data_IF_683951371935
#
_entry.id   IF_683951371935
#
_cell.length_a   1.000
_cell.length_b   1.000
_cell.length_c   1.000
_cell.angle_alpha   90.00
_cell.angle_beta   90.00
_cell.angle_gamma   90.00
#
_symmetry.space_group_name_H-M   'P 1'
#
loop_
_entity.id
_entity.type
_entity.pdbx_description
1 polymer ?
#
# COMPACT_ATOMS: atom_id res chain seq x y z
N UNK A 1 10.30 -11.78 -20.83
CA UNK A 1 10.05 -11.42 -20.01
C UNK A 1 11.49 -11.56 -19.01
N UNK A 2 12.08 -10.89 -17.92
CA UNK A 2 13.03 -11.66 -17.06
C UNK A 2 11.27 -12.47 -16.60
N UNK A 3 11.69 -14.12 -16.33
CA UNK A 3 10.63 -15.12 -15.28
C UNK A 3 11.29 -14.88 -14.24
N UNK A 4 10.23 -13.98 -13.96
CA UNK A 4 9.66 -13.74 -12.08
C UNK A 4 9.37 -15.27 -11.88
N UNK A 5 9.88 -15.58 -10.68
CA UNK A 5 9.68 -16.96 -9.63
C UNK A 5 8.38 -16.90 -9.42
N UNK A 6 7.66 -18.09 -9.42
CA UNK A 6 6.68 -18.79 -9.37
C UNK A 6 5.99 -18.08 -8.00
N UNK A 7 6.84 -18.15 -6.97
CA UNK A 7 5.89 -17.05 -5.75
C UNK A 7 5.76 -15.74 -6.37
N UNK A 8 6.26 -15.06 -6.74
CA UNK A 8 5.57 -13.76 -7.62
C UNK A 8 5.13 -14.01 -9.25
N UNK A 9 5.13 -14.89 -9.63
CA UNK A 9 3.71 -15.13 -11.00
C UNK A 9 3.12 -15.40 -10.51
N UNK A 10 2.45 -16.07 -9.90
CA UNK A 10 1.20 -16.92 -9.73
C UNK A 10 0.19 -15.84 -9.18
N UNK A 11 0.65 -15.19 -7.67
CA UNK A 11 -0.30 -13.89 -7.65
C UNK A 11 -0.41 -13.05 -8.37
N UNK A 12 0.24 -12.68 -8.83
CA UNK A 12 0.34 -11.20 -9.88
C UNK A 12 -0.89 -11.14 -11.37
N UNK A 13 -1.08 -13.02 -11.30
CA UNK A 13 -1.82 -13.28 -12.35
C UNK A 13 -3.57 -12.54 -12.34
N UNK A 14 -3.89 -12.38 -10.80
CA UNK A 14 -5.03 -11.48 -10.46
C UNK A 14 -5.10 -9.93 -11.15
N UNK A 15 -4.01 -9.44 -10.63
CA UNK A 15 -3.77 -7.77 -10.78
C UNK A 15 -3.48 -8.00 -12.22
N UNK A 16 -2.45 -8.38 -12.89
CA UNK A 16 -2.25 -8.47 -14.53
C UNK A 16 -3.42 -9.12 -15.27
N UNK A 17 -4.54 -9.52 -14.97
CA UNK A 17 -5.49 -9.42 -16.00
C UNK A 17 -6.53 -8.27 -15.35
N UNK A 18 -6.47 -7.73 -13.87
CA UNK A 18 -7.26 -6.33 -14.13
C UNK A 18 -6.61 -5.07 -14.68
N UNK A 19 -5.01 -4.85 -14.90
CA UNK A 19 -4.39 -4.11 -15.51
C UNK A 19 -4.66 -4.08 -17.24
N UNK A 20 -4.70 -5.49 -17.55
CA UNK A 20 -5.00 -5.83 -19.06
C UNK A 20 -6.63 -5.35 -19.56
N UNK A 21 -7.60 -5.66 -18.42
CA UNK A 21 -9.29 -5.28 -18.35
C UNK A 21 -8.99 -3.72 -18.79
N UNK A 22 -8.05 -3.09 -17.76
CA UNK A 22 -8.61 -1.61 -17.71
C UNK A 22 -7.58 -0.79 -19.28
N UNK A 23 -6.85 -1.46 -19.78
CA UNK A 23 -6.53 -0.77 -20.86
C UNK A 23 -7.26 -1.24 -22.17
N UNK A 24 -7.77 -2.44 -22.37
CA UNK A 24 -8.56 -3.04 -23.04
C UNK A 24 -9.79 -1.75 -22.82
N UNK A 25 -10.41 -1.53 -22.24
CA UNK A 25 -11.93 -0.82 -21.93
C UNK A 25 -11.68 0.78 -21.66
N UNK A 26 -10.35 1.26 -21.40
CA UNK A 26 -9.75 2.47 -21.38
C UNK A 26 -8.57 2.91 -22.40
N UNK A 27 -9.04 2.64 -23.85
CA UNK A 27 -8.07 2.77 -24.85
C UNK A 27 -7.25 3.98 -24.55
N UNK A 28 -6.24 4.19 -24.37
CA UNK A 28 -5.39 5.78 -24.62
C UNK A 28 -5.32 6.08 -23.33
N UNK A 29 -5.79 5.87 -21.95
CA UNK A 29 -5.97 6.14 -21.09
C UNK A 29 -4.43 6.97 -20.65
N UNK A 30 -3.40 6.84 -21.02
CA UNK A 30 -2.11 6.95 -20.41
C UNK A 30 -1.64 8.40 -21.48
N UNK A 31 -2.54 8.42 -23.15
CA UNK A 31 -2.33 9.64 -23.47
C UNK A 31 -2.98 10.89 -22.88
N UNK A 32 -4.36 10.12 -22.38
CA UNK A 32 -5.38 11.29 -21.63
C UNK A 32 -4.66 11.94 -20.41
N UNK A 33 -4.14 11.23 -19.70
CA UNK A 33 -3.00 11.89 -18.55
C UNK A 33 -1.60 12.31 -18.86
N UNK A 34 -1.09 12.10 -19.87
CA UNK A 34 -0.06 12.73 -20.19
C UNK A 34 0.35 14.49 -20.25
N UNK A 35 -0.49 15.32 -20.67
CA UNK A 35 -0.40 16.21 -20.64
C UNK A 35 0.08 17.05 -19.06
N UNK A 36 -1.20 15.98 -18.22
CA UNK A 36 -1.13 16.59 -16.36
C UNK A 36 -0.08 16.09 -15.73
N UNK A 37 0.46 14.84 -16.11
CA UNK A 37 1.48 14.62 -15.33
C UNK A 37 3.06 15.52 -16.29
N UNK A 38 2.95 15.60 -17.02
CA UNK A 38 4.12 16.91 -17.38
C UNK A 38 3.65 17.98 -17.03
N UNK A 39 2.94 18.77 -16.79
CA UNK A 39 2.03 19.67 -15.90
C UNK A 39 2.96 19.80 -14.37
N UNK A 40 2.04 18.76 -13.76
CA UNK A 40 2.89 18.78 -12.18
C UNK A 40 3.99 18.79 -12.06
N UNK A 41 4.83 17.77 -12.67
CA UNK A 41 6.29 17.70 -12.99
C UNK A 41 7.25 18.87 -12.88
N UNK A 42 6.71 19.48 -14.02
CA UNK A 42 7.07 20.86 -14.46
C UNK A 42 6.78 21.80 -13.34
N UNK A 43 5.96 22.08 -12.35
CA UNK A 43 5.63 23.13 -11.36
C UNK A 43 5.95 22.84 -10.48
N UNK A 44 6.89 21.69 -10.08
CA UNK A 44 7.46 21.49 -8.61
C UNK A 44 5.89 21.23 -7.29
N UNK A 45 5.16 20.55 -7.97
CA UNK A 45 3.66 21.04 -7.31
C UNK A 45 4.16 20.01 -5.98
N UNK A 46 4.28 20.04 -4.86
CA UNK A 46 3.94 18.70 -3.62
C UNK A 46 2.63 17.94 -3.63
N UNK A 47 2.47 18.12 -4.88
CA UNK A 47 0.96 16.34 -5.04
C UNK A 47 1.92 15.01 -4.99
N UNK A 48 1.38 14.47 -4.15
CA UNK A 48 2.03 13.28 -3.63
C UNK A 48 1.66 12.15 -4.49
N UNK A 49 1.79 12.66 -5.67
CA UNK A 49 1.24 11.58 -7.14
C UNK A 49 1.74 12.18 -8.60
N UNK A 50 2.14 11.67 -9.27
CA UNK A 50 1.91 12.27 -10.80
C UNK A 50 0.68 12.96 -11.28
N UNK A 51 -0.26 12.46 -11.14
CA UNK A 51 -1.38 12.60 -11.44
C UNK A 51 -2.57 12.10 -9.84
N UNK A 52 -3.51 13.41 -10.13
CA UNK A 52 -4.62 13.23 -9.18
C UNK A 52 -5.65 12.27 -9.28
N UNK A 53 -6.03 12.11 -8.50
CA UNK A 53 -7.53 11.04 -8.33
C UNK A 53 -8.13 11.33 -9.86
N UNK A 54 -8.66 12.65 -9.58
CA UNK A 54 -9.76 14.01 -10.43
C UNK A 54 -9.06 13.46 -11.69
N UNK A 55 -7.61 13.47 -12.19
CA UNK A 55 -7.33 13.57 -13.27
C UNK A 55 -7.36 11.90 -14.04
N UNK A 56 -6.80 10.85 -13.16
CA UNK A 56 -7.57 9.57 -13.47
C UNK A 56 -9.46 9.15 -14.04
N UNK A 57 -10.11 9.75 -13.05
CA UNK A 57 -11.84 9.61 -13.52
C UNK A 57 -11.89 10.68 -14.35
N UNK A 58 -11.33 11.80 -14.61
CA UNK A 58 -11.31 12.33 -15.82
C UNK A 58 -10.85 11.77 -17.45
N UNK A 59 -9.95 11.57 -17.09
CA UNK A 59 -9.01 10.74 -18.29
C UNK A 59 -10.41 9.47 -18.61
N UNK A 60 -10.48 8.60 -17.49
CA UNK A 60 -11.35 7.34 -17.38
C UNK A 60 -12.76 7.66 -18.70
N UNK A 61 -13.82 8.67 -18.36
CA UNK A 61 -14.71 9.03 -19.01
C UNK A 61 -14.41 9.71 -20.34
N UNK A 62 -13.16 10.51 -20.66
CA UNK A 62 -12.99 10.85 -21.73
C UNK A 62 -12.82 9.42 -22.66
N UNK A 63 -12.04 8.68 -22.01
CA UNK A 63 -12.06 7.82 -22.83
C UNK A 63 -13.28 6.62 -22.90
N UNK A 64 -14.18 6.55 -21.99
CA UNK A 64 -15.81 5.36 -22.00
C UNK A 64 -17.11 6.21 -21.84
N UNK A 65 -16.85 7.62 -21.92
CA UNK A 65 -17.65 8.39 -22.55
C UNK A 65 -17.39 9.95 -23.10
N UNK A 66 -17.00 9.85 -24.05
CA UNK A 66 -16.29 11.53 -24.52
C UNK A 66 -17.35 12.38 -24.35
N UNK A 67 -18.68 12.29 -24.62
CA UNK A 67 -19.53 13.75 -24.88
C UNK A 67 -19.72 13.82 -23.08
N UNK A 68 -19.32 13.02 -21.83
CA UNK A 68 -19.85 13.10 -20.64
C UNK A 68 -19.87 14.58 -20.04
N UNK A 69 -19.10 15.78 -20.72
CA UNK A 69 -19.14 17.40 -20.33
C UNK A 69 -20.41 17.84 -21.46
N UNK A 70 -20.68 17.06 -21.85
CA UNK A 70 -21.93 18.12 -22.69
C UNK A 70 -23.11 18.33 -21.76
N UNK A 71 -23.44 19.79 -21.66
CA UNK A 71 -24.76 20.35 -20.29
C UNK A 71 -23.97 20.58 -19.12
N UNK A 72 -22.49 19.65 -18.96
CA UNK A 72 -21.86 20.43 -17.83
C UNK A 72 -21.42 22.07 -17.66
N UNK A 73 -21.83 22.58 -16.60
CA UNK A 73 -21.10 24.03 -16.48
C UNK A 73 -19.80 23.37 -15.67
N UNK A 74 -18.39 24.64 -15.25
CA UNK A 74 -17.55 24.27 -14.56
C UNK A 74 -17.76 24.43 -13.37
N UNK A 75 -17.20 23.92 -12.15
CA UNK A 75 -18.38 23.36 -10.79
C UNK A 75 -19.36 22.50 -10.63
N UNK A 76 -19.85 22.23 -11.88
CA UNK A 76 -21.32 21.25 -11.57
C UNK A 76 -19.89 19.86 -11.31
N UNK A 77 -20.77 18.98 -10.37
CA UNK A 77 -20.56 17.57 -10.19
C UNK A 77 -20.51 16.41 -11.28
N UNK A 78 -19.95 15.52 -11.31
CA UNK A 78 -19.83 14.74 -12.02
C UNK A 78 -21.03 13.48 -11.74
N UNK A 79 -22.26 13.74 -12.66
CA UNK A 79 -23.35 12.67 -12.19
C UNK A 79 -22.87 11.55 -11.98
N UNK A 80 -23.42 10.54 -10.80
CA UNK A 80 -22.82 9.72 -10.44
C UNK A 80 -23.19 8.58 -11.49
N UNK A 81 -24.45 8.46 -12.13
CA UNK A 81 -24.22 6.88 -13.08
C UNK A 81 -23.11 7.37 -14.22
N UNK A 82 -22.29 8.15 -14.59
CA UNK A 82 -21.20 8.31 -15.48
C UNK A 82 -19.97 7.55 -14.70
N UNK A 83 -19.78 8.04 -13.58
CA UNK A 83 -18.84 7.47 -12.71
C UNK A 83 -19.44 5.83 -12.04
N UNK A 84 -20.59 5.44 -12.04
CA UNK A 84 -21.28 3.81 -11.49
C UNK A 84 -21.02 3.05 -12.80
N UNK A 85 -21.30 3.69 -14.13
CA UNK A 85 -21.00 2.92 -15.50
C UNK A 85 -19.63 2.57 -16.53
N UNK A 86 -18.62 3.16 -15.61
CA UNK A 86 -17.21 2.99 -15.38
C UNK A 86 -16.91 1.74 -15.77
N UNK A 87 -16.49 0.98 -16.83
CA UNK A 87 -15.91 -0.04 -16.30
C UNK A 87 -15.02 -1.16 -15.27
N UNK A 88 -14.69 -0.33 -14.83
CA UNK A 88 -13.93 -0.99 -13.50
C UNK A 88 -14.23 0.50 -12.02
N UNK A 89 -14.33 -0.26 -11.22
CA UNK A 89 -14.26 1.04 -9.99
C UNK A 89 -13.15 2.10 -10.05
N UNK A 90 -13.46 2.91 -9.21
CA UNK A 90 -12.34 3.96 -9.60
C UNK A 90 -11.48 4.47 -9.01
N UNK A 91 -11.37 3.57 -7.90
CA UNK A 91 -10.56 3.69 -6.83
C UNK A 91 -9.62 2.48 -7.79
N UNK A 92 -9.71 1.30 -8.29
CA UNK A 92 -9.08 1.00 -8.86
C UNK A 92 -8.33 1.35 -10.03
N UNK A 93 -9.31 1.86 -10.82
CA UNK A 93 -9.13 3.00 -11.86
C UNK A 93 -7.81 3.83 -11.82
N UNK A 94 -7.30 4.60 -10.32
CA UNK A 94 -6.50 5.21 -9.84
C UNK A 94 -5.24 4.21 -9.24
N UNK A 95 -5.65 3.59 -8.74
CA UNK A 95 -4.29 2.61 -7.80
C UNK A 95 -3.80 1.84 -9.46
N UNK A 96 -4.21 0.98 -10.23
CA UNK A 96 -3.83 0.07 -11.14
C UNK A 96 -3.35 1.14 -12.15
N UNK A 97 -3.95 2.63 -12.16
CA UNK A 97 -3.60 3.32 -13.35
C UNK A 97 -2.10 3.89 -12.82
N UNK A 98 -2.25 4.09 -11.75
CA UNK A 98 -0.74 4.72 -10.83
C UNK A 98 0.75 3.75 -10.94
N UNK A 99 -0.21 2.38 -10.59
CA UNK A 99 0.68 1.15 -10.40
C UNK A 99 1.39 1.05 -11.49
N UNK A 100 0.77 0.63 -12.60
CA UNK A 100 1.51 0.62 -14.37
C UNK A 100 2.64 1.76 -14.85
N UNK A 101 2.61 2.51 -13.95
CA UNK A 101 3.66 3.52 -14.52
C UNK A 101 4.66 2.91 -13.60
N UNK A 102 5.06 1.91 -11.91
CA UNK A 102 5.88 2.13 -11.29
C UNK A 102 6.27 -0.01 -11.78
N UNK A 103 5.09 -0.39 -11.52
CA UNK A 103 4.72 -2.20 -11.45
C UNK A 103 5.83 -2.37 -10.55
N UNK A 104 6.22 -2.12 -9.50
CA UNK A 104 6.62 -2.54 -8.19
C UNK A 104 6.13 -3.55 -7.78
N UNK A 105 6.99 -4.37 -7.14
CA UNK A 105 6.33 -5.67 -6.31
C UNK A 105 6.98 -5.74 -5.02
N UNK A 106 6.05 -5.42 -3.92
CA UNK A 106 7.07 -5.96 -2.66
C UNK A 106 6.55 -7.21 -1.82
N UNK A 107 7.03 -8.44 -2.04
CA UNK A 107 6.53 -9.63 -1.22
C UNK A 107 7.74 -9.44 0.39
N UNK A 108 7.02 -9.56 1.08
CA UNK A 108 7.46 -9.85 2.43
C UNK A 108 8.27 -11.25 2.75
N UNK A 109 9.37 -11.83 3.66
CA UNK A 109 9.65 -12.64 4.25
C UNK A 109 8.50 -13.35 5.07
N UNK A 110 8.20 -14.54 5.09
CA UNK A 110 6.95 -15.04 5.70
C UNK A 110 7.00 -15.06 7.22
N UNK A 111 8.03 -15.15 7.93
CA UNK A 111 8.28 -14.33 9.26
C UNK A 111 7.68 -13.28 9.22
N UNK A 112 8.14 -12.32 8.98
CA UNK A 112 8.00 -10.77 9.07
C UNK A 112 6.28 -10.20 8.66
N UNK A 113 5.75 -11.33 7.39
CA UNK A 113 4.33 -11.44 7.33
C UNK A 113 3.59 -11.76 8.67
N UNK A 114 4.28 -13.03 8.71
CA UNK A 114 3.35 -13.48 9.89
C UNK A 114 3.28 -12.82 11.41
N UNK A 115 4.19 -12.15 11.90
CA UNK A 115 4.56 -11.06 12.58
C UNK A 115 3.70 -9.63 12.71
N UNK A 116 3.78 -9.26 11.13
CA UNK A 116 3.19 -8.23 10.87
C UNK A 116 1.39 -8.23 11.17
N UNK A 117 0.92 -9.81 10.97
CA UNK A 117 -0.56 -10.13 10.71
C UNK A 117 -0.69 -10.27 12.52
N UNK A 118 0.13 -10.50 13.44
CA UNK A 118 -0.03 -10.56 14.93
C UNK A 118 0.02 -9.17 15.11
N UNK A 119 0.77 -8.56 15.26
CA UNK A 119 0.90 -7.71 15.71
C UNK A 119 -0.34 -6.45 14.77
N UNK A 120 -0.80 -5.68 15.46
CA UNK A 120 -1.72 -5.14 15.87
C UNK A 120 -1.12 -3.89 15.74
N UNK A 121 -1.94 -2.64 14.74
CA UNK A 121 -1.91 -1.21 14.72
C UNK A 121 -2.34 -1.36 16.04
N UNK A 122 -1.62 -0.63 17.31
CA UNK A 122 -2.10 -0.07 18.63
C UNK A 122 -1.32 0.94 18.74
N UNK A 123 -2.20 2.23 19.13
CA UNK A 123 -1.63 3.17 19.35
C UNK A 123 -1.96 4.54 18.44
N UNK A 124 -1.51 5.55 18.97
CA UNK A 124 -1.51 7.20 18.57
C UNK A 124 -0.80 7.89 17.94
N UNK A 125 -0.50 6.48 16.57
CA UNK A 125 0.64 7.16 15.73
C UNK A 125 -0.14 8.33 14.94
N UNK A 126 1.34 9.64 14.69
CA UNK A 126 0.43 10.77 13.58
C UNK A 126 0.69 10.48 12.06
N UNK A 127 -0.50 10.75 11.23
CA UNK A 127 -0.31 10.70 9.98
C UNK A 127 1.03 11.00 9.26
N UNK A 128 1.98 11.88 9.50
CA UNK A 128 2.65 11.89 8.79
C UNK A 128 3.92 10.65 9.00
N UNK A 129 3.58 9.51 9.56
CA UNK A 129 4.25 8.64 9.21
C UNK A 129 3.85 7.53 8.31
N UNK A 130 2.72 8.10 7.83
CA UNK A 130 2.48 7.04 6.24
C UNK A 130 3.32 8.00 4.91
N UNK A 131 3.81 6.78 4.75
CA UNK A 131 4.46 7.01 3.64
C UNK A 131 4.56 5.59 2.63
N UNK A 132 4.22 6.18 1.01
CA UNK A 132 4.19 5.49 0.20
C UNK A 132 5.76 5.27 -0.42
N UNK A 133 6.72 4.84 -0.56
CA UNK A 133 8.69 5.29 -1.00
C UNK A 133 8.33 5.59 -2.25
N UNK A 134 7.27 5.17 -2.96
CA UNK A 134 7.23 5.46 -4.38
C UNK A 134 5.54 5.95 -4.73
N UNK A 135 5.50 6.72 -6.71
CA UNK A 135 4.18 7.07 -6.93
C UNK A 135 2.89 6.03 -6.47
N UNK A 136 3.43 4.55 -6.43
CA UNK A 136 2.31 3.88 -6.12
C UNK A 136 3.20 2.29 -5.65
N UNK A 137 2.90 1.59 -5.05
CA UNK A 137 3.50 0.35 -4.55
C UNK A 137 2.02 -0.89 -4.98
N UNK A 138 2.33 -1.94 -5.21
CA UNK A 138 1.77 -3.40 -4.68
C UNK A 138 2.81 -4.53 -3.66
N UNK A 139 1.68 -4.47 -2.85
CA UNK A 139 2.14 -5.37 -1.85
C UNK A 139 1.54 -6.61 -2.46
N UNK A 140 2.56 -7.70 -2.60
CA UNK A 140 2.11 -8.79 -2.78
C UNK A 140 1.51 -9.74 -1.16
N UNK A 141 0.58 -10.22 -0.99
CA UNK A 141 0.04 -10.56 0.19
C UNK A 141 -0.49 -11.90 0.22
N UNK A 142 -0.02 -12.98 -0.76
CA UNK A 142 -0.53 -14.53 -0.72
C UNK A 142 -0.03 -15.16 0.52
N UNK A 143 1.08 -14.29 1.68
CA UNK A 143 1.65 -15.21 2.43
C UNK A 143 1.47 -14.51 3.74
N UNK A 144 0.30 -13.63 3.49
CA UNK A 144 -0.27 -13.46 4.94
C UNK A 144 -1.27 -14.12 5.18
N UNK A 145 -2.06 -14.00 6.07
CA UNK A 145 -3.14 -14.34 6.65
C UNK A 145 -3.98 -13.14 6.58
N UNK A 146 -4.33 -12.91 5.50
CA UNK A 146 -4.69 -11.73 5.52
C UNK A 146 -6.34 -11.84 4.44
N UNK A 147 -7.60 -11.87 5.26
CA UNK A 147 -9.04 -12.01 4.39
C UNK A 147 -9.39 -10.70 4.56
N UNK A 148 -10.91 -10.51 3.68
CA UNK A 148 -12.13 -9.47 3.27
C UNK A 148 -13.41 -10.61 3.66
N UNK A 149 -13.85 -10.43 4.53
CA UNK A 149 -14.94 -11.43 5.04
C UNK A 149 -14.47 -12.93 5.28
N UNK A 150 -14.76 -13.65 3.79
CA UNK A 150 -14.70 -15.14 3.18
C UNK A 150 -13.26 -14.90 2.13
N UNK A 151 -13.03 -14.41 1.75
CA UNK A 151 -12.33 -13.89 0.65
C UNK A 151 -10.57 -13.76 1.17
N UNK A 152 -9.53 -14.51 0.27
CA UNK A 152 -8.29 -13.95 0.64
C UNK A 152 -7.63 -13.46 -0.04
N UNK A 153 -6.93 -12.21 0.37
CA UNK A 153 -6.21 -10.90 -0.19
C UNK A 153 -5.09 -11.61 -0.81
N UNK A 154 -5.09 -11.39 -1.60
CA UNK A 154 -3.72 -11.71 -2.50
C UNK A 154 -2.83 -10.73 -2.78
N UNK A 155 -3.13 -9.26 -3.13
CA UNK A 155 -2.12 -8.30 -2.65
C UNK A 155 -2.83 -6.92 -2.63
N UNK A 156 -2.08 -5.96 -2.23
CA UNK A 156 -2.57 -4.46 -2.19
C UNK A 156 -2.15 -3.38 -3.24
N UNK A 157 -3.18 -2.70 -3.55
CA UNK A 157 -1.82 -1.33 -4.15
C UNK A 157 -2.17 -0.45 -3.37
N UNK A 158 -1.21 0.35 -2.79
CA UNK A 158 -1.26 1.58 -2.43
C UNK A 158 -0.63 2.43 -2.96
N UNK A 159 -1.45 3.60 -2.76
CA UNK A 159 -1.19 5.02 -3.40
C UNK A 159 -1.58 6.11 -2.49
N UNK A 160 -0.80 7.31 -2.25
CA UNK A 160 -1.25 8.72 -2.06
C UNK A 160 -1.82 9.87 -2.87
N UNK A 161 -2.48 10.16 -3.28
CA UNK A 161 -3.22 11.05 -3.91
C UNK A 161 -3.78 12.38 -3.93
N UNK A 162 -4.41 12.99 -4.61
CA UNK A 162 -5.45 13.98 -4.23
C UNK A 162 -6.74 13.92 -4.94
N UNK A 163 -7.59 14.11 -3.88
CA UNK A 163 -8.99 14.24 -4.39
C UNK A 163 -9.77 15.18 -4.14
N UNK A 164 -10.45 16.57 -4.84
CA UNK A 164 -10.63 17.65 -4.80
C UNK A 164 -9.73 18.05 -3.90
N UNK A 165 -8.29 18.34 -4.12
CA UNK A 165 -7.88 18.96 -3.12
C UNK A 165 -7.41 18.26 -2.06
N UNK A 166 -7.89 17.51 -1.14
CA UNK A 166 -7.83 16.60 0.10
C UNK A 166 -6.75 15.36 -0.71
N UNK A 167 -5.40 15.57 0.35
CA UNK A 167 -4.64 14.41 0.42
C UNK A 167 -5.61 13.06 0.84
N UNK A 168 -5.19 11.69 0.18
CA UNK A 168 -5.70 10.79 0.51
C UNK A 168 -4.95 9.74 0.40
N UNK A 169 -5.33 8.92 1.15
CA UNK A 169 -4.33 7.30 0.78
C UNK A 169 -5.31 6.39 0.75
N UNK A 170 -5.18 5.60 -0.95
CA UNK A 170 -6.12 4.25 -1.57
C UNK A 170 -5.23 3.30 -1.41
N UNK A 171 -6.17 2.38 -0.93
CA UNK A 171 -5.71 1.09 -0.98
C UNK A 171 -6.70 0.08 -1.80
N UNK A 172 -6.29 -0.34 -2.84
CA UNK A 172 -6.83 -1.30 -3.63
C UNK A 172 -6.53 -2.80 -2.89
N UNK A 173 -7.40 -3.64 -2.54
CA UNK A 173 -7.25 -5.24 -2.58
C UNK A 173 -7.87 -5.92 -3.51
N UNK A 174 -6.89 -7.02 -4.09
CA UNK A 174 -7.31 -7.61 -4.49
C UNK A 174 -7.20 -9.43 -3.92
N UNK A 175 -9.08 -9.54 -4.29
CA UNK A 175 -9.42 -11.38 -3.46
C UNK A 175 -9.17 -11.90 -4.62
N UNK A 176 -8.75 -13.59 -3.89
CA UNK A 176 -8.91 -14.80 -4.50
C UNK A 176 -9.81 -15.20 -5.41
N UNK A 177 -10.68 -14.55 -5.25
CA UNK A 177 -12.16 -14.35 -6.25
C UNK A 177 -12.32 -13.81 -7.05
N UNK A 178 -11.31 -12.90 -7.50
CA UNK A 178 -10.53 -11.83 -8.83
C UNK A 178 -11.12 -10.16 -8.74
N UNK A 179 -12.17 -10.38 -7.82
CA UNK A 179 -12.96 -9.05 -7.06
C UNK A 179 -12.21 -8.15 -6.15
N UNK A 180 -12.27 -6.82 -6.19
CA UNK A 180 -11.43 -5.92 -6.16
C UNK A 180 -12.40 -5.32 -4.80
N UNK A 181 -11.20 -4.83 -4.18
CA UNK A 181 -12.53 -3.42 -2.81
C UNK A 181 -11.04 -2.79 -3.14
N UNK A 182 -11.76 -1.01 -3.10
CA UNK A 182 -11.29 0.52 -2.57
C UNK A 182 -11.26 0.71 -1.07
N UNK A 183 -10.77 0.94 -0.57
CA UNK A 183 -10.55 1.58 0.51
C UNK A 183 -9.99 2.99 0.58
N UNK A 184 -10.78 4.27 1.13
CA UNK A 184 -9.74 5.54 0.72
C UNK A 184 -9.64 6.24 2.34
N UNK A 185 -8.59 6.78 2.74
CA UNK A 185 -8.79 7.52 3.97
C UNK A 185 -8.03 8.67 3.89
N UNK A 186 -8.66 9.83 3.73
CA UNK A 186 -8.51 10.97 4.53
C UNK A 186 -7.32 11.22 5.12
N UNK A 187 -5.98 11.77 4.27
CA UNK A 187 -4.81 12.10 5.37
C UNK A 187 -4.61 13.48 5.79
N UNK A 188 -4.89 13.29 7.25
CA UNK A 188 -4.80 14.74 7.58
C UNK A 188 -3.29 14.65 8.68
N UNK A 189 -2.22 15.37 8.35
CA UNK A 189 -1.14 15.64 8.75
C UNK A 189 -0.98 15.90 10.42
N UNK A 190 -2.02 16.63 11.09
CA UNK A 190 -2.12 17.51 12.29
C UNK A 190 -2.56 16.18 12.59
N UNK A 191 -3.55 15.15 12.75
CA UNK A 191 -4.23 14.36 13.25
C UNK A 191 -3.67 12.80 13.69
N UNK A 192 -3.97 12.13 14.11
CA UNK A 192 -3.02 10.77 14.64
C UNK A 192 -3.70 9.94 13.66
N UNK A 193 -3.41 8.77 12.39
CA UNK A 193 -3.84 7.76 11.77
C UNK A 193 -5.34 7.74 12.28
N UNK A 194 -5.37 6.82 13.96
CA UNK A 194 -6.72 6.13 14.44
C UNK A 194 -7.69 7.11 14.36
N UNK A 195 -7.38 8.45 14.93
CA UNK A 195 -8.63 10.18 14.43
C UNK A 195 -8.89 10.01 12.81
N UNK A 196 -8.37 9.48 11.76
CA UNK A 196 -8.56 9.51 10.25
C UNK A 196 -9.43 7.93 9.94
N UNK A 197 -9.13 7.24 10.92
CA UNK A 197 -10.16 5.93 10.29
C UNK A 197 -11.30 6.09 9.50
N UNK A 198 -12.02 6.94 10.61
CA UNK A 198 -13.79 6.78 10.49
C UNK A 198 -13.57 7.78 9.18
N UNK A 199 -12.66 8.75 9.00
CA UNK A 199 -13.32 9.11 7.71
C UNK A 199 -12.92 8.98 6.15
N UNK A 200 -13.68 7.75 6.06
CA UNK A 200 -13.55 6.96 5.07
C UNK A 200 -14.37 8.21 4.40
N UNK A 201 -13.75 8.23 2.72
CA UNK A 201 -14.56 9.00 2.16
C UNK A 201 -15.16 8.28 1.66
N UNK A 202 -16.96 8.05 1.98
CA UNK A 202 -17.99 7.26 1.71
C UNK A 202 -18.43 7.30 0.04
N UNK A 203 -17.08 6.70 -0.49
CA UNK A 203 -17.61 6.98 -2.16
C UNK A 203 -16.83 5.81 -2.63
N UNK A 204 -17.37 4.81 -3.26
CA UNK A 204 -16.92 3.80 -3.73
C UNK A 204 -17.10 2.35 -3.36
N UNK A 205 -18.37 2.32 -2.47
CA UNK A 205 -19.08 1.25 -2.96
C UNK A 205 -19.84 1.39 -4.37
N UNK A 206 -20.23 -0.07 -4.70
CA UNK A 206 -21.43 0.24 -5.39
C UNK A 206 -22.56 1.28 -5.13
N UNK A 207 -23.00 2.30 -5.18
CA UNK A 207 -23.84 3.45 -4.59
C UNK A 207 -25.17 2.88 -4.35
N UNK A 208 -25.27 1.94 -4.79
CA UNK A 208 -26.52 1.33 -4.36
C UNK A 208 -27.40 0.40 -2.68
N UNK A 209 -25.83 0.68 -1.78
CA UNK A 209 -26.25 0.67 -0.77
C UNK A 209 -25.20 1.18 0.16
N UNK A 210 -26.12 1.36 1.50
CA UNK A 210 -25.46 2.33 2.76
C UNK A 210 -25.01 1.08 3.03
N UNK A 211 -23.59 0.88 3.78
CA UNK A 211 -22.88 0.11 4.65
C UNK A 211 -23.87 0.35 6.11
N UNK A 212 -23.86 -0.95 6.48
CA UNK A 212 -24.44 -1.03 8.40
C UNK A 212 -22.73 -1.23 9.12
N UNK A 213 -23.83 -1.24 10.02
CA UNK A 213 -22.19 -0.96 11.38
C UNK A 213 -21.12 -1.88 11.20
N UNK A 214 -21.90 -3.24 10.73
CA UNK A 214 -20.94 -3.96 10.80
C UNK A 214 -19.84 -4.28 9.27
N UNK A 215 -20.53 -4.02 8.25
CA UNK A 215 -19.79 -3.77 7.07
C UNK A 215 -18.91 -2.36 8.10
N UNK A 216 -19.32 -1.45 8.17
CA UNK A 216 -18.05 -0.06 8.90
C UNK A 216 -16.87 -0.95 9.05
N UNK A 217 -17.24 -1.61 10.69
CA UNK A 217 -16.29 -2.50 11.32
C UNK A 217 -15.24 -3.24 10.42
N UNK A 218 -15.85 -3.91 9.64
CA UNK A 218 -14.93 -5.03 8.58
C UNK A 218 -14.09 -4.02 8.09
N UNK A 219 -14.60 -2.94 7.68
CA UNK A 219 -13.72 -1.87 6.79
C UNK A 219 -12.41 -1.47 7.44
N UNK A 220 -13.29 -0.72 8.94
CA UNK A 220 -11.84 0.04 9.99
C UNK A 220 -11.01 -1.27 9.99
N UNK A 221 -11.38 -2.49 11.01
CA UNK A 221 -10.41 -3.69 11.15
C UNK A 221 -9.54 -3.92 9.61
N UNK A 222 -9.92 -4.35 8.47
CA UNK A 222 -8.64 -4.53 7.23
C UNK A 222 -8.25 -2.97 7.16
N UNK A 223 -8.63 -1.97 7.34
CA UNK A 223 -7.55 -0.91 7.35
C UNK A 223 -6.43 -0.66 8.52
N UNK A 224 -6.67 -1.19 9.63
CA UNK A 224 -5.75 -0.87 10.38
C UNK A 224 -4.64 -2.32 10.04
N UNK A 225 -5.07 -3.23 9.71
CA UNK A 225 -4.27 -4.47 8.83
C UNK A 225 -3.22 -3.96 7.64
N UNK A 226 -4.12 -2.92 6.70
CA UNK A 226 -3.32 -2.28 5.73
C UNK A 226 -2.31 -1.49 6.28
N UNK A 227 -2.64 -0.51 7.19
CA UNK A 227 -1.91 0.31 7.68
C UNK A 227 -0.78 -0.09 8.10
N UNK A 228 -1.08 -1.39 9.25
CA UNK A 228 0.25 -1.88 10.09
C UNK A 228 0.97 -2.43 8.91
N UNK A 229 0.77 -3.03 7.85
CA UNK A 229 1.67 -3.67 6.38
C UNK A 229 2.50 -2.35 5.68
N UNK A 230 1.56 -1.05 5.78
CA UNK A 230 2.25 0.01 4.75
C UNK A 230 3.35 0.62 5.78
N UNK A 231 2.55 1.22 7.10
CA UNK A 231 4.40 1.49 7.76
C UNK A 231 5.33 1.01 8.08
N UNK A 232 5.87 -0.15 7.38
CA UNK A 232 7.08 -1.11 7.16
C UNK A 232 7.68 0.13 6.67
N UNK A 233 7.04 0.57 5.52
CA UNK A 233 7.82 1.33 4.54
C UNK A 233 7.66 3.09 4.78
N UNK A 234 7.32 3.02 5.86
CA UNK A 234 7.91 4.28 6.86
C UNK A 234 9.37 4.18 7.65
N UNK A 235 9.89 3.17 8.11
CA UNK A 235 11.02 2.74 8.83
C UNK A 235 11.63 3.82 8.57
N UNK A 236 12.58 4.23 9.42
CA UNK A 236 13.82 5.47 9.30
C UNK A 236 15.01 4.50 8.70
N UNK A 237 15.24 2.88 8.69
CA UNK A 237 15.83 2.34 7.76
C UNK A 237 14.94 1.26 7.22
N UNK A 238 14.69 1.42 6.10
CA UNK A 238 14.30 0.53 5.14
C UNK A 238 14.74 -0.78 5.20
N UNK A 239 14.34 -1.77 5.36
CA UNK A 239 14.22 -3.39 4.95
C UNK A 239 13.59 -3.86 4.47
N UNK A 240 13.94 -2.99 2.93
CA UNK A 240 13.52 -4.28 1.34
C UNK A 240 14.71 -4.02 0.34
N UNK A 241 14.56 -4.78 -0.32
CA UNK A 241 15.69 -5.40 -1.29
C UNK A 241 15.15 -5.36 -2.64
N UNK A 242 15.55 -5.15 -3.83
CA UNK A 242 15.17 -5.21 -5.31
C UNK A 242 15.81 -6.68 -5.79
N UNK A 243 15.18 -7.65 -6.28
CA UNK A 243 15.24 -8.64 -6.51
C UNK A 243 16.18 -8.79 -7.76
N UNK A 244 15.57 -7.77 -8.80
CA UNK A 244 16.37 -7.98 -10.32
C UNK A 244 17.20 -6.92 -10.13
N UNK A 245 18.61 -6.46 -10.83
CA UNK A 245 19.53 -5.52 -10.81
C UNK A 245 18.59 -4.38 -11.85
N UNK A 246 18.94 -2.89 -11.27
CA UNK A 246 18.55 -1.93 -11.96
C UNK A 246 18.49 -1.70 -13.31
N UNK A 247 17.61 -1.98 -13.97
CA UNK A 247 17.60 -1.17 -15.64
C UNK A 247 17.47 0.06 -15.83
N UNK A 248 18.57 0.78 -15.53
CA UNK A 248 18.95 2.38 -16.16
C UNK A 248 18.57 2.41 -17.15
N UNK A 249 18.14 1.58 -18.29
CA UNK A 249 17.57 1.93 -19.44
C UNK A 249 16.44 2.02 -19.55
N UNK A 250 15.29 1.77 -18.36
CA UNK A 250 14.42 1.56 -18.61
C UNK A 250 13.48 3.31 -18.65
N UNK A 251 12.82 3.69 -18.79
CA UNK A 251 11.92 4.73 -19.36
C UNK A 251 11.26 4.79 -18.78
N UNK A 252 10.72 5.60 -17.41
CA UNK A 252 9.65 5.06 -16.69
C UNK A 252 8.89 6.65 -15.97
N UNK A 253 7.75 6.60 -15.88
CA UNK A 253 7.20 8.46 -16.25
C UNK A 253 7.74 9.45 -17.01
N UNK A 254 7.45 10.24 -16.40
CA UNK A 254 7.42 11.38 -17.20
C UNK A 254 9.22 11.87 -17.79
N UNK A 255 9.58 11.57 -19.31
CA UNK A 255 11.24 11.88 -19.37
C UNK A 255 11.01 12.16 -21.00
N UNK A 256 12.32 13.07 -21.11
CA UNK A 256 12.30 13.85 -22.47
C UNK A 256 12.87 13.28 -23.29
N UNK A 257 11.93 12.72 -24.73
CA UNK A 257 12.34 12.58 -25.54
C UNK A 257 12.20 12.91 -26.76
N UNK A 258 13.67 13.41 -27.78
CA UNK A 258 13.86 14.38 -28.31
C UNK A 258 13.22 15.56 -28.56
N UNK A 259 13.36 16.09 -27.20
CA UNK A 259 13.05 17.41 -26.48
C UNK A 259 11.84 17.66 -26.19
N UNK A 260 11.35 16.56 -26.19
CA UNK A 260 9.32 16.71 -25.98
C UNK A 260 9.53 15.46 -24.44
N UNK A 261 8.57 16.33 -23.51
CA UNK A 261 8.29 15.99 -22.51
C UNK A 261 7.54 14.29 -22.95
N UNK A 262 7.49 13.23 -22.68
CA UNK A 262 6.30 12.24 -22.63
C UNK A 262 6.58 11.14 -21.63
N UNK A 263 5.02 10.89 -21.17
CA UNK A 263 4.99 9.83 -20.26
C UNK A 263 4.94 8.27 -20.31
N UNK A 264 5.46 7.60 -19.75
CA UNK A 264 5.87 6.33 -19.89
C UNK A 264 5.75 5.13 -18.80
N UNK A 265 4.80 4.25 -19.18
CA UNK A 265 4.74 3.32 -18.20
C UNK A 265 5.88 2.53 -18.03
N UNK A 266 6.21 1.52 -16.82
CA UNK A 266 6.86 0.40 -16.66
C UNK A 266 6.57 -0.76 -17.62
N UNK A 267 7.66 -1.28 -18.21
CA UNK A 267 7.50 -2.06 -19.10
C UNK A 267 7.65 -3.49 -18.56
N UNK A 268 8.85 -3.38 -17.72
CA UNK A 268 8.74 -4.96 -16.72
C UNK A 268 8.51 -4.64 -15.20
N UNK A 269 7.81 -5.52 -14.94
CA UNK A 269 7.85 -6.25 -13.05
C UNK A 269 8.98 -5.75 -12.44
N UNK A 270 9.39 -4.63 -11.07
CA UNK A 270 10.52 -4.92 -10.09
C UNK A 270 10.35 -5.45 -8.89
N UNK A 271 10.73 -6.78 -8.97
CA UNK A 271 10.29 -7.30 -7.31
C UNK A 271 11.08 -7.23 -6.59
N UNK A 272 10.69 -6.76 -5.32
CA UNK A 272 11.52 -6.29 -4.14
C UNK A 272 11.25 -7.72 -2.98
N UNK A 273 12.38 -7.54 -2.74
CA UNK A 273 12.08 -8.81 -1.12
C UNK A 273 11.91 -7.75 0.30
N UNK A 274 10.80 -7.41 0.85
CA UNK A 274 10.84 -7.12 2.23
C UNK A 274 11.23 -8.03 3.71
N UNK A 275 11.60 -6.86 4.98
CA UNK A 275 12.17 -7.70 5.84
C UNK A 275 13.10 -8.79 6.09
N UNK A 276 14.29 -8.98 5.22
CA UNK A 276 15.56 -10.11 4.87
C UNK A 276 16.60 -10.01 5.90
N UNK A 277 16.94 -8.80 6.42
CA UNK A 277 17.46 -8.64 7.63
C UNK A 277 16.47 -9.15 9.06
N UNK A 278 15.23 -8.31 9.17
CA UNK A 278 14.36 -8.61 10.47
C UNK A 278 14.07 -10.24 10.11
N UNK A 279 13.78 -11.03 9.39
CA UNK A 279 13.58 -12.41 9.25
C UNK A 279 13.85 -12.70 9.79
N UNK A 280 15.63 -12.95 9.58
CA UNK A 280 16.62 -13.40 10.52
C UNK A 280 16.88 -13.69 11.70
N UNK A 281 16.28 -11.78 11.95
CA UNK A 281 15.89 -12.16 13.73
C UNK A 281 15.11 -12.01 14.49
N UNK A 282 13.61 -12.87 13.59
CA UNK A 282 12.90 -13.52 13.95
C UNK A 282 13.03 -14.70 14.48
N UNK A 283 13.47 -15.11 12.97
CA UNK A 283 14.14 -16.51 13.23
C UNK A 283 14.87 -17.03 14.58
N UNK A 284 15.95 -16.49 14.87
CA UNK A 284 17.15 -16.49 15.68
C UNK A 284 15.95 -16.52 17.00
N UNK A 285 14.93 -15.80 17.39
CA UNK A 285 14.72 -15.70 18.62
C UNK A 285 13.46 -16.83 18.45
N UNK A 286 12.87 -17.28 16.92
CA UNK A 286 12.12 -18.59 17.49
C UNK A 286 13.32 -20.02 17.83
N UNK A 287 14.28 -19.93 17.16
CA UNK A 287 14.79 -21.27 17.27
C UNK A 287 15.36 -21.25 18.71
N UNK A 288 15.58 -19.68 19.33
CA UNK A 288 15.82 -20.02 21.09
C UNK A 288 14.58 -20.44 21.94
N UNK A 289 13.42 -19.73 21.61
CA UNK A 289 12.14 -20.26 21.92
C UNK A 289 12.04 -22.05 22.28
N UNK A 290 12.61 -22.76 20.96
CA UNK A 290 12.37 -23.66 20.55
C UNK A 290 13.47 -24.84 21.10
N UNK A 291 14.54 -24.31 21.32
CA UNK A 291 15.76 -24.70 22.09
C UNK A 291 15.13 -24.95 24.02
N UNK A 292 14.81 -23.73 24.84
CA UNK A 292 14.00 -23.64 25.55
C UNK A 292 13.10 -24.37 25.88
N UNK A 293 12.03 -24.77 24.78
CA UNK A 293 11.16 -25.68 25.10
C UNK A 293 11.39 -26.96 25.21
N UNK A 294 12.50 -27.59 24.75
CA UNK A 294 12.95 -29.14 24.48
C UNK A 294 13.63 -29.28 26.16
N UNK A 295 14.26 -28.13 26.63
CA UNK A 295 14.96 -28.08 27.94
C UNK A 295 14.23 -27.89 29.15
N UNK A 296 12.61 -28.04 29.00
CA UNK A 296 12.13 -27.51 29.82
C UNK A 296 11.88 -28.11 31.20
N UNK A 297 12.63 -29.45 31.06
CA UNK A 297 12.65 -30.50 32.60
C UNK A 297 13.89 -29.89 33.53
N UNK A 298 14.16 -28.36 33.21
CA UNK A 298 15.44 -28.08 34.07
C UNK A 298 15.15 -26.63 34.43
N UNK A 299 14.20 -26.10 33.62
CA UNK A 299 13.85 -24.09 33.97
C UNK A 299 12.90 -24.10 34.96
N UNK A 300 13.12 -23.15 36.04
CA UNK A 300 12.74 -22.46 36.80
C UNK A 300 11.49 -21.81 36.62
N UNK A 301 11.67 -21.03 35.53
CA UNK A 301 10.80 -19.44 35.19
C UNK A 301 10.91 -19.69 33.39
N UNK A 302 9.76 -20.20 33.36
CA UNK A 302 9.57 -20.17 31.66
C UNK A 302 9.40 -18.67 30.86
N UNK A 303 10.46 -18.57 30.17
CA UNK A 303 10.53 -17.06 29.18
C UNK A 303 8.88 -16.69 28.18
N UNK A 304 8.47 -15.68 28.55
CA UNK A 304 7.75 -15.47 27.68
C UNK A 304 8.10 -14.28 26.44
N UNK A 305 7.46 -14.12 25.47
CA UNK A 305 7.66 -13.63 24.22
C UNK A 305 6.97 -12.57 24.20
N UNK A 306 7.92 -11.37 23.82
CA UNK A 306 7.32 -9.99 24.00
C UNK A 306 7.04 -9.54 22.48
N UNK A 307 5.92 -9.37 22.08
CA UNK A 307 5.42 -8.73 20.55
C UNK A 307 6.23 -8.28 19.84
N UNK A 308 6.37 -8.45 18.63
CA UNK A 308 6.64 -7.41 17.76
C UNK A 308 5.62 -6.14 17.86
N UNK A 309 6.21 -4.65 17.78
CA UNK A 309 5.43 -3.64 17.10
C UNK A 309 6.18 -2.03 17.09
N UNK A 310 5.63 -1.30 16.56
CA UNK A 310 6.16 -0.05 16.00
C UNK A 310 6.55 0.89 17.31
N UNK A 311 7.66 1.74 17.11
CA UNK A 311 7.84 2.56 18.09
C UNK A 311 8.47 4.09 17.07
N UNK A 312 7.65 4.78 17.56
CA UNK A 312 8.02 6.33 17.51
C UNK A 312 8.81 6.62 18.77
N UNK A 313 10.70 6.61 18.13
CA UNK A 313 11.04 8.07 19.41
C UNK A 313 11.49 9.44 18.98
N UNK A 314 11.03 10.27 19.50
CA UNK A 314 11.42 11.78 19.46
C UNK A 314 12.96 12.08 19.97
N UNK A 315 13.80 12.73 19.36
CA UNK A 315 15.15 13.47 20.07
C UNK A 315 14.56 15.09 19.78
N UNK A 316 15.38 15.62 21.11
CA UNK A 316 15.21 17.09 20.89
C UNK A 316 15.11 17.41 22.94
N UNK A 317 15.85 18.50 22.91
CA UNK A 317 15.38 19.09 24.26
C UNK A 317 13.84 18.55 24.77
N UNK A 318 13.65 18.61 26.18
CA UNK A 318 12.64 18.15 27.08
C UNK A 318 11.47 19.22 26.43
N UNK A 319 10.24 18.78 25.59
CA UNK A 319 8.91 19.49 25.21
C UNK A 319 9.83 20.18 23.65
N UNK A 320 10.45 19.44 23.05
CA UNK A 320 11.37 19.98 21.59
C UNK A 320 10.78 18.60 20.68
N UNK A 321 10.45 18.99 19.61
CA UNK A 321 10.26 17.67 18.50
C UNK A 321 10.71 17.68 17.31
N UNK A 322 12.31 17.63 17.42
CA UNK A 322 13.05 18.37 16.00
C UNK A 322 13.72 17.32 15.01
N UNK A 323 13.27 15.96 16.04
CA UNK A 323 13.76 14.83 15.23
C UNK A 323 13.14 13.86 15.12
N UNK A 324 12.91 12.38 14.57
CA UNK A 324 12.32 11.24 14.93
C UNK A 324 12.92 10.44 14.73
N UNK A 325 12.60 9.15 14.89
CA UNK A 325 13.26 7.94 14.53
C UNK A 325 12.46 6.49 14.77
N UNK A 326 11.60 6.29 13.85
CA UNK A 326 10.23 4.80 13.64
C UNK A 326 10.90 3.60 13.29
N UNK A 327 10.62 3.05 14.11
CA UNK A 327 11.31 1.72 14.21
C UNK A 327 10.33 0.71 14.47
N UNK A 328 10.45 -0.66 13.32
CA UNK A 328 9.39 -1.80 13.92
C UNK A 328 10.79 -2.35 15.02
N UNK A 329 10.13 -2.82 16.49
CA UNK A 329 10.69 -3.47 17.79
C UNK A 329 10.08 -5.20 17.17
N UNK A 330 11.72 -6.14 16.55
CA UNK A 330 10.96 -7.20 16.55
C UNK A 330 10.80 -8.02 18.14
N UNK A 331 9.86 -8.94 17.91
CA UNK A 331 9.66 -10.42 18.87
C UNK A 331 10.87 -10.89 19.71
N UNK A 332 10.62 -10.03 21.22
CA UNK A 332 11.85 -10.53 22.26
C UNK A 332 11.95 -11.52 23.10
N UNK A 333 12.71 -12.46 23.59
CA UNK A 333 12.32 -13.38 24.47
C UNK A 333 12.89 -12.43 25.97
N UNK A 334 11.91 -12.69 26.77
CA UNK A 334 11.96 -12.12 28.22
C UNK A 334 11.66 -13.15 29.10
N UNK A 335 12.80 -13.05 30.02
CA UNK A 335 13.26 -14.59 31.47
C UNK A 335 14.01 -15.50 31.00
N UNK A 336 14.01 -16.50 31.41
CA UNK A 336 14.24 -17.08 31.34
C UNK A 336 16.31 -17.45 31.49
N UNK A 337 16.40 -17.18 33.02
CA UNK A 337 18.28 -17.30 32.70
C UNK A 337 18.26 -19.11 32.72
N UNK A 338 19.03 -19.33 32.00
CA UNK A 338 19.67 -20.88 31.96
C UNK A 338 20.82 -20.32 33.01
N UNK A 339 20.31 -20.90 34.29
CA UNK A 339 21.33 -21.36 35.23
C UNK A 339 22.90 -21.78 34.70
N UNK A 340 23.90 -21.13 34.05
CA UNK A 340 24.85 -22.09 34.19
C UNK A 340 25.43 -22.81 35.23
N UNK A 341 25.61 -24.16 35.18
CA UNK A 341 25.63 -24.89 35.96
C UNK A 341 27.84 -24.65 36.17
N UNK A 342 28.10 -24.07 36.96
CA UNK A 342 29.18 -24.14 37.09
C UNK A 342 29.86 -25.65 37.50
#
# INVERSE_FOLDING_TARGET
>A
MANLSNEFAIPLKVVTARCQHLKASFKGIFNKIESKAIKYKNDDKKISSLVTWDDWIYAGLDCYAPDWQKGLNVGDAIPDHLINNLPCPTGELVTLGSWMLTKNIYRFENEVATELTKSKFEGNLPNFLINVPELCIYVQTDNFDLHFQQSKIYGVIFTLTELCYQKVLVSTIFLDTGLTRTIVLLVNEEKAIEDCLSDFIDEFHDDRSILDENEIDQYQSLQKQLINILLWFSLSKPDYVPLLPDNHKERVGVQTVKRVPRLFEAQKYKPFIAGKEMSKQIKAVNDQLTEYSKQSSKVHRRPHLRRAHYHLYWYGAKGSYERYDFKWIPITLVGGTIKNMD
#
